data_IF_733932982802
#
_entry.id   IF_733932982802
#
_cell.length_a   1.000
_cell.length_b   1.000
_cell.length_c   1.000
_cell.angle_alpha   90.00
_cell.angle_beta   90.00
_cell.angle_gamma   90.00
#
_symmetry.space_group_name_H-M   'P 1'
#
loop_
_entity.id
_entity.type
_entity.pdbx_description
1 polymer ?
#
# COMPACT_ATOMS: atom_id res chain seq x y z
N UNK A 1 13.86 9.77 0.71
CA UNK A 1 12.90 9.42 0.04
C UNK A 1 12.95 10.18 -1.11
N UNK A 2 14.09 10.41 -1.82
CA UNK A 2 13.53 11.24 -3.01
C UNK A 2 13.84 10.23 -4.71
N UNK A 3 13.71 10.52 -5.63
CA UNK A 3 13.95 9.73 -6.50
C UNK A 3 13.12 8.76 -7.16
N UNK A 4 12.57 8.48 -8.33
CA UNK A 4 11.66 7.79 -8.68
C UNK A 4 12.14 6.00 -8.92
N UNK A 5 11.42 5.45 -8.09
CA UNK A 5 11.26 3.86 -8.00
C UNK A 5 12.13 3.35 -9.82
N UNK A 6 13.36 2.53 -9.24
CA UNK A 6 13.27 2.11 -10.68
C UNK A 6 12.68 -0.02 -10.72
N UNK A 7 12.89 -0.22 -9.64
CA UNK A 7 11.79 -1.78 -9.13
C UNK A 7 10.86 -1.59 -8.90
N UNK A 8 9.90 -2.30 -9.32
CA UNK A 8 8.53 -2.37 -9.02
C UNK A 8 7.68 -1.53 -9.74
N UNK A 9 8.12 -0.44 -10.75
CA UNK A 9 7.25 0.21 -11.18
C UNK A 9 6.36 -0.12 -12.32
N UNK A 10 6.59 -1.17 -12.56
CA UNK A 10 5.51 -1.79 -13.49
C UNK A 10 4.86 -3.23 -13.29
N UNK A 11 3.36 -3.17 -13.66
CA UNK A 11 2.64 -4.63 -13.43
C UNK A 11 3.46 -5.60 -13.94
N UNK A 12 3.34 -6.77 -12.53
CA UNK A 12 4.45 -7.47 -12.83
C UNK A 12 3.49 -9.34 -12.75
N UNK A 13 2.46 -9.38 -12.39
CA UNK A 13 1.55 -10.32 -12.11
C UNK A 13 0.04 -9.79 -12.19
N UNK A 14 -0.42 -8.90 -11.96
CA UNK A 14 -1.92 -8.55 -12.86
C UNK A 14 -1.87 -7.77 -13.91
N UNK A 15 -3.17 -7.62 -14.31
CA UNK A 15 -3.69 -6.63 -15.21
C UNK A 15 -3.99 -5.85 -15.32
N UNK A 16 -4.03 -5.16 -13.62
CA UNK A 16 -4.10 -3.43 -13.44
C UNK A 16 -3.18 -3.22 -12.32
N UNK A 17 -2.99 -2.17 -11.76
CA UNK A 17 -2.27 -1.87 -10.62
C UNK A 17 -2.62 -0.35 -9.86
N UNK A 18 -2.00 -0.30 -8.98
CA UNK A 18 -2.20 1.34 -8.09
C UNK A 18 -1.07 1.66 -7.84
N UNK A 19 -0.15 2.70 -8.38
CA UNK A 19 1.27 3.37 -8.59
C UNK A 19 1.07 4.60 -7.56
N UNK A 20 2.09 4.60 -6.81
CA UNK A 20 2.30 5.67 -6.05
C UNK A 20 2.61 6.94 -6.84
N UNK A 21 2.39 8.30 -6.41
CA UNK A 21 2.45 9.65 -7.00
C UNK A 21 3.55 10.30 -6.19
N UNK A 22 3.75 9.39 -4.91
CA UNK A 22 4.63 10.76 -4.05
C UNK A 22 5.12 9.27 -3.45
N UNK A 23 6.14 10.17 -2.52
CA UNK A 23 7.36 9.61 -1.36
C UNK A 23 5.90 9.17 -0.30
N UNK A 24 6.01 8.55 1.01
CA UNK A 24 5.54 8.77 1.76
C UNK A 24 5.65 6.78 2.70
N UNK A 25 5.08 6.90 3.46
CA UNK A 25 5.04 5.32 4.50
C UNK A 25 3.65 5.23 4.88
N UNK A 26 3.21 4.04 4.01
CA UNK A 26 2.41 3.07 4.42
C UNK A 26 2.06 1.96 5.09
N UNK A 27 1.38 2.31 5.90
CA UNK A 27 1.43 1.31 7.13
C UNK A 27 0.72 -0.05 6.21
N UNK A 28 1.25 -1.49 7.65
CA UNK A 28 0.95 -2.57 7.62
C UNK A 28 -0.94 -2.61 7.66
N UNK A 29 -1.60 -1.44 8.11
CA UNK A 29 -2.96 -1.33 8.53
C UNK A 29 -3.49 -0.93 7.19
N UNK A 30 -2.64 0.09 6.63
CA UNK A 30 -3.26 0.85 5.77
C UNK A 30 -3.57 -0.36 4.49
N UNK A 31 -2.46 -1.08 4.18
CA UNK A 31 -2.09 -1.84 3.33
C UNK A 31 -3.11 -3.29 3.18
N UNK A 32 -3.15 -3.56 4.44
CA UNK A 32 -4.48 -4.36 4.61
C UNK A 32 -5.61 -4.15 4.35
N UNK A 33 -5.80 -3.03 4.95
CA UNK A 33 -7.39 -2.08 4.53
C UNK A 33 -7.76 -2.12 3.28
N UNK A 34 -6.50 -1.36 2.46
CA UNK A 34 -7.05 -1.38 0.75
C UNK A 34 -6.83 -2.39 0.42
N UNK A 35 -6.56 -3.97 0.45
CA UNK A 35 -6.42 -5.11 0.14
C UNK A 35 -7.97 -5.47 0.29
N UNK A 36 -8.43 -5.45 1.25
CA UNK A 36 -9.80 -5.81 1.92
C UNK A 36 -11.07 -5.28 1.43
N UNK A 37 -10.73 -3.79 1.24
CA UNK A 37 -11.14 -3.03 0.44
C UNK A 37 -11.80 -3.53 -1.15
N UNK A 38 -10.44 -3.67 -1.86
CA UNK A 38 -10.44 -4.64 -3.17
C UNK A 38 -11.20 -6.03 -3.26
N UNK A 39 -10.91 -6.57 -2.36
CA UNK A 39 -11.34 -8.00 -2.03
C UNK A 39 -12.95 -8.03 -1.79
N UNK A 40 -13.49 -7.12 -0.99
CA UNK A 40 -14.88 -7.02 -0.64
C UNK A 40 -16.06 -6.18 -2.13
N UNK A 41 -15.07 -5.64 -2.73
CA UNK A 41 -15.90 -4.90 -3.62
C UNK A 41 -15.75 -5.70 -5.12
N UNK A 42 -14.75 -6.54 -5.25
CA UNK A 42 -15.05 -7.50 -6.32
C UNK A 42 -15.61 -8.49 -5.99
N UNK A 43 -16.52 -8.83 -4.74
CA UNK A 43 -17.02 -9.88 -4.33
C UNK A 43 -16.09 -11.04 -4.46
N UNK A 44 -14.89 -11.09 -4.00
CA UNK A 44 -13.92 -12.38 -3.97
C UNK A 44 -13.47 -12.77 -5.24
N UNK A 45 -13.76 -12.22 -6.46
CA UNK A 45 -13.52 -12.85 -7.95
C UNK A 45 -12.20 -12.03 -8.44
N UNK A 46 -11.33 -13.22 -9.27
CA UNK A 46 -9.85 -12.31 -9.20
C UNK A 46 -9.09 -12.27 -7.90
N UNK A 47 -7.80 -12.11 -8.35
CA UNK A 47 -6.69 -11.97 -7.25
C UNK A 47 -6.25 -10.73 -6.82
N UNK A 48 -5.51 -10.60 -5.79
CA UNK A 48 -5.08 -8.72 -5.40
C UNK A 48 -3.82 -9.51 -5.07
N UNK A 49 -2.55 -8.69 -5.37
CA UNK A 49 -1.63 -8.92 -5.06
C UNK A 49 -0.79 -7.81 -4.59
N UNK A 50 -0.28 -8.22 -3.44
CA UNK A 50 0.38 -7.14 -3.22
C UNK A 50 1.83 -7.15 -3.70
N UNK A 51 2.63 -5.89 -3.92
CA UNK A 51 4.08 -5.50 -4.29
C UNK A 51 4.70 -4.69 -3.32
N UNK A 52 4.33 -3.94 -2.50
CA UNK A 52 5.12 -3.56 -1.18
C UNK A 52 4.72 -4.45 0.07
N UNK A 53 5.83 -4.27 1.30
CA UNK A 53 5.45 -5.52 2.23
C UNK A 53 5.94 -4.08 3.47
N UNK A 54 5.54 -3.90 4.09
CA UNK A 54 5.85 -3.39 5.76
C UNK A 54 6.93 -3.90 6.39
N UNK A 55 8.02 -3.36 6.04
CA UNK A 55 9.32 -4.05 6.67
C UNK A 55 10.00 -2.98 7.73
N UNK A 56 9.91 -1.60 7.67
CA UNK A 56 10.43 -0.50 8.42
C UNK A 56 9.50 -0.86 9.72
N UNK A 57 10.08 -1.44 10.75
CA UNK A 57 9.43 -0.95 11.97
C UNK A 57 9.84 0.73 12.40
N UNK A 58 8.31 1.12 13.25
CA UNK A 58 8.17 2.01 13.66
C UNK A 58 7.84 2.03 14.93
N UNK A 59 8.24 3.14 15.92
CA UNK A 59 8.34 3.07 16.85
C UNK A 59 7.76 4.27 17.40
N UNK A 60 6.76 4.03 18.70
CA UNK A 60 5.90 5.15 19.62
C UNK A 60 6.12 5.35 21.10
N UNK A 61 6.58 6.68 21.36
CA UNK A 61 6.93 6.61 22.89
C UNK A 61 5.49 7.14 23.01
N UNK A 62 5.24 6.29 24.39
CA UNK A 62 3.51 6.80 25.05
C UNK A 62 4.23 7.70 26.53
N UNK A 63 3.31 8.95 26.02
CA UNK A 63 3.69 9.88 26.96
C UNK A 63 4.05 9.40 28.63
N UNK A 64 5.15 9.77 29.00
CA UNK A 64 5.57 9.42 30.21
C UNK A 64 6.66 7.84 30.08
N UNK A 65 6.24 7.45 29.28
CA UNK A 65 7.05 6.22 28.99
C UNK A 65 8.49 6.23 28.57
N UNK A 66 8.78 7.31 28.34
CA UNK A 66 10.18 7.97 27.85
C UNK A 66 11.33 7.75 28.87
N UNK A 67 10.80 8.15 30.34
CA UNK A 67 11.53 8.21 31.46
C UNK A 67 11.89 6.34 31.72
N UNK A 68 12.78 6.38 31.88
CA UNK A 68 13.50 5.09 32.64
C UNK A 68 13.94 4.19 31.70
N UNK A 69 12.70 3.97 30.94
CA UNK A 69 13.01 2.93 30.26
C UNK A 69 13.85 2.39 29.14
N UNK A 70 14.10 4.08 28.45
CA UNK A 70 14.73 3.91 27.66
C UNK A 70 14.57 3.30 26.51
N UNK A 71 13.61 2.64 26.00
CA UNK A 71 13.29 1.94 25.09
C UNK A 71 11.84 1.63 24.64
N UNK A 72 11.34 2.52 23.20
CA UNK A 72 10.14 2.35 22.82
C UNK A 72 9.61 0.83 21.92
N UNK A 73 8.38 0.86 22.54
CA UNK A 73 7.76 -0.49 21.78
C UNK A 73 7.86 -0.34 20.39
N UNK A 74 7.89 -1.12 19.62
CA UNK A 74 7.48 -1.18 18.34
C UNK A 74 5.81 -0.72 18.15
N UNK A 75 5.52 0.36 17.46
CA UNK A 75 4.26 0.35 17.26
C UNK A 75 3.57 -0.08 15.75
N UNK A 76 4.26 -0.84 14.92
CA UNK A 76 4.03 -1.28 13.86
C UNK A 76 4.85 -1.00 12.80
N UNK A 77 4.79 -1.47 11.98
CA UNK A 77 5.42 -1.24 10.10
C UNK A 77 4.74 -0.54 9.22
N UNK A 78 6.13 -0.33 8.89
CA UNK A 78 5.76 0.56 7.55
C UNK A 78 6.32 0.04 6.32
N UNK A 79 5.63 0.06 4.66
CA UNK A 79 6.84 0.11 4.09
C UNK A 79 6.84 1.51 3.30
N UNK A 80 8.10 1.72 2.96
CA UNK A 80 8.56 3.51 2.41
C UNK A 80 8.64 3.48 1.14
N UNK A 81 7.71 4.15 0.22
CA UNK A 81 7.00 4.30 -0.89
C UNK A 81 7.81 5.40 -1.34
N UNK A 82 8.63 5.32 -3.16
CA UNK A 82 9.19 6.32 -3.68
C UNK A 82 7.91 6.14 -5.02
N UNK A 83 7.93 6.79 -5.76
CA UNK A 83 6.95 7.30 -6.58
C UNK A 83 6.98 6.28 -7.43
N UNK A 84 6.37 6.10 -8.53
CA UNK A 84 6.38 5.31 -9.35
C UNK A 84 6.32 3.78 -9.04
N UNK A 85 6.43 3.46 -7.47
CA UNK A 85 6.30 2.21 -6.64
C UNK A 85 4.83 1.68 -7.24
N UNK A 86 4.62 0.70 -7.67
CA UNK A 86 2.92 -0.15 -7.34
C UNK A 86 3.17 -0.61 -6.19
N UNK A 87 1.76 -0.45 -5.82
CA UNK A 87 1.79 -0.70 -4.34
C UNK A 87 0.61 -2.19 -4.66
N UNK A 88 -0.38 -2.43 -5.23
CA UNK A 88 -0.74 -2.90 -5.61
C UNK A 88 -1.71 -3.63 -6.85
N UNK A 89 -1.97 -4.76 -6.66
CA UNK A 89 -2.25 -5.28 -8.58
C UNK A 89 -3.56 -6.30 -8.29
N UNK A 90 -4.11 -6.44 -9.47
CA UNK A 90 -5.21 -6.78 -9.30
C UNK A 90 -5.63 -7.23 -11.05
N UNK A 91 -6.02 -9.04 -11.15
CA UNK A 91 -6.23 -9.30 -12.11
C UNK A 91 -7.90 -10.60 -12.05
N UNK A 92 -8.25 -10.85 -13.13
CA UNK A 92 -9.28 -11.68 -12.96
C UNK A 92 -10.70 -10.93 -13.12
N UNK A 93 -10.52 -9.31 -13.34
CA UNK A 93 -11.71 -8.53 -13.20
C UNK A 93 -12.10 -7.48 -14.32
N UNK A 94 -13.13 -7.16 -14.52
CA UNK A 94 -13.11 -6.33 -16.10
C UNK A 94 -12.75 -5.05 -15.43
N UNK A 95 -12.09 -4.14 -16.81
CA UNK A 95 -11.38 -2.83 -16.32
C UNK A 95 -12.46 -1.75 -15.34
N UNK A 96 -13.41 -1.91 -15.77
CA UNK A 96 -14.06 -0.76 -14.76
C UNK A 96 -14.90 -1.07 -12.84
N UNK A 97 -14.45 -2.19 -12.89
CA UNK A 97 -14.32 -3.03 -11.95
C UNK A 97 -13.16 -2.85 -11.32
N UNK A 98 -12.50 -2.98 -11.56
CA UNK A 98 -10.45 -2.69 -11.38
C UNK A 98 -9.92 -1.15 -10.92
N UNK A 99 -11.10 -0.66 -11.75
CA UNK A 99 -11.00 1.27 -11.48
C UNK A 99 -11.53 1.09 -10.37
N UNK A 100 -12.86 0.85 -10.19
CA UNK A 100 -13.48 1.33 -9.00
C UNK A 100 -12.88 0.74 -8.09
N UNK A 101 -12.40 -0.75 -7.53
CA UNK A 101 -11.81 -0.83 -6.94
C UNK A 101 -10.84 0.09 -6.09
N UNK A 102 -9.87 -0.07 -6.72
CA UNK A 102 -9.15 0.58 -6.87
C UNK A 102 -8.87 2.25 -5.93
N UNK A 103 -10.01 2.86 -6.87
CA UNK A 103 -10.41 4.06 -6.55
C UNK A 103 -10.80 4.27 -4.86
N UNK A 104 -11.74 2.89 -4.79
CA UNK A 104 -12.19 2.54 -3.23
C UNK A 104 -10.72 2.81 -2.07
N UNK A 105 -10.44 1.66 -2.79
CA UNK A 105 -8.64 1.24 -2.05
C UNK A 105 -7.49 2.57 -1.94
N UNK A 106 -7.91 3.61 -2.83
CA UNK A 106 -6.52 4.60 -2.69
C UNK A 106 -7.16 5.81 -1.53
N UNK A 107 -8.25 5.45 -1.11
CA UNK A 107 -8.69 6.01 0.35
C UNK A 107 -8.55 5.50 2.04
N UNK A 108 -7.98 4.26 1.67
CA UNK A 108 -6.88 3.61 2.75
C UNK A 108 -5.71 4.16 2.71
N UNK A 109 -5.33 4.27 1.67
CA UNK A 109 -3.64 4.63 1.64
C UNK A 109 -3.54 6.11 1.85
N UNK A 110 -2.24 6.69 2.58
CA UNK A 110 -1.58 7.71 2.86
C UNK A 110 -0.89 8.27 1.89
N UNK A 111 -0.68 7.72 0.76
CA UNK A 111 -0.05 8.51 -0.26
C UNK A 111 -1.23 8.53 -1.58
N UNK A 112 -0.64 10.06 -2.56
CA UNK A 112 -1.67 10.16 -3.67
C UNK A 112 -1.23 8.76 -4.50
N UNK A 113 -2.11 7.93 -4.90
CA UNK A 113 -2.04 6.73 -5.93
C UNK A 113 -2.76 7.25 -7.68
N UNK A 114 -2.38 6.39 -8.68
CA UNK A 114 -2.95 6.42 -9.77
C UNK A 114 -3.24 4.84 -10.69
N UNK A 115 -4.36 4.76 -11.14
CA UNK A 115 -4.99 3.47 -11.63
C UNK A 115 -3.73 3.06 -12.56
N UNK A 116 -3.17 1.86 -12.97
CA UNK A 116 -2.22 2.17 -13.88
C UNK A 116 -2.87 0.49 -15.10
N UNK A 117 -2.55 0.50 -16.33
CA UNK A 117 -3.67 -0.73 -16.88
C UNK A 117 -1.56 -1.53 -17.49
N UNK A 118 -1.62 -2.73 -17.83
CA UNK A 118 -0.40 -3.31 -18.34
C UNK A 118 -0.21 -3.07 -19.56
#
# INVERSE_FOLDING_TARGET
MTGTAVRGSTIAFGEYGLKALECGWVSAAQIESARRTITHHTKRIGRVYLRVFPHKPITKKAAGARMGSGKADIAGYVAVIRPGNVLLELSGVSPATAKEAFRLAAHKLSVLTKFITK
#
